data_IF_188223194436
#
_entry.id   IF_188223194436
#
_cell.length_a   1.000
_cell.length_b   1.000
_cell.length_c   1.000
_cell.angle_alpha   90.00
_cell.angle_beta   90.00
_cell.angle_gamma   90.00
#
_symmetry.space_group_name_H-M   'P 1'
#
loop_
_entity.id
_entity.type
_entity.pdbx_description
1 polymer ?
#
# COMPACT_ATOMS: atom_id res chain seq x y z
N UNK A 1 31.99 -30.77 -2.95
CA UNK A 1 30.48 -30.53 -3.25
C UNK A 1 30.09 -29.15 -3.16
N UNK A 2 29.42 -28.93 -4.11
CA UNK A 2 29.01 -27.46 -4.28
C UNK A 2 27.78 -26.98 -3.25
N UNK A 3 27.97 -25.56 -2.63
CA UNK A 3 26.77 -24.94 -2.43
C UNK A 3 25.26 -25.51 -2.56
N UNK A 4 24.32 -25.89 -3.90
CA UNK A 4 23.67 -26.41 -4.25
C UNK A 4 23.08 -27.96 -3.61
N UNK A 5 24.61 -28.36 -4.18
CA UNK A 5 24.46 -30.20 -3.23
C UNK A 5 24.46 -30.30 -1.94
N UNK A 6 25.04 -29.30 -0.95
CA UNK A 6 24.94 -29.33 -0.02
C UNK A 6 23.87 -28.72 0.91
N UNK A 7 22.70 -27.90 0.36
CA UNK A 7 21.48 -27.49 0.43
C UNK A 7 20.42 -28.59 0.15
N UNK A 8 20.84 -28.77 -0.83
CA UNK A 8 19.63 -30.26 -1.30
C UNK A 8 20.27 -31.28 -0.04
N UNK A 9 20.86 -31.76 0.41
CA UNK A 9 21.30 -32.76 1.43
C UNK A 9 20.67 -32.20 2.84
N UNK A 10 20.43 -30.75 3.18
CA UNK A 10 20.46 -30.47 4.55
C UNK A 10 18.82 -30.80 4.58
N UNK A 11 18.11 -30.38 3.23
CA UNK A 11 16.47 -30.70 3.55
C UNK A 11 16.19 -31.72 4.11
N UNK A 12 16.97 -32.76 4.29
CA UNK A 12 16.29 -34.15 4.49
C UNK A 12 16.33 -33.70 6.22
N UNK A 13 17.01 -33.12 6.98
CA UNK A 13 17.18 -32.60 8.13
C UNK A 13 15.88 -32.02 9.04
N UNK A 14 15.45 -32.06 9.93
CA UNK A 14 14.27 -31.18 10.96
C UNK A 14 15.18 -30.18 11.17
N UNK A 15 16.16 -29.74 10.82
CA UNK A 15 16.89 -28.45 11.26
C UNK A 15 17.67 -27.72 10.70
N UNK A 16 17.04 -28.31 9.39
CA UNK A 16 17.48 -27.55 8.17
C UNK A 16 17.53 -26.03 7.90
N UNK A 17 16.55 -25.07 8.78
CA UNK A 17 16.83 -24.34 8.10
C UNK A 17 17.60 -23.44 9.66
N UNK A 18 17.46 -23.87 10.58
CA UNK A 18 18.80 -23.73 11.77
C UNK A 18 20.39 -23.92 10.99
N UNK A 19 20.21 -25.26 10.81
CA UNK A 19 21.74 -25.17 10.23
C UNK A 19 22.04 -24.44 9.14
N UNK A 20 21.00 -23.99 7.84
CA UNK A 20 21.48 -23.26 6.80
C UNK A 20 21.68 -21.96 7.68
N UNK A 21 20.70 -21.38 8.45
CA UNK A 21 21.31 -20.03 9.08
C UNK A 21 22.84 -19.99 8.98
N UNK A 22 23.49 -20.85 10.12
CA UNK A 22 24.31 -20.64 11.15
C UNK A 22 25.68 -21.63 9.96
N UNK A 23 25.25 -21.75 8.59
CA UNK A 23 26.51 -21.82 7.73
C UNK A 23 26.14 -20.45 6.62
N UNK A 24 24.97 -20.63 6.02
CA UNK A 24 25.29 -19.28 5.36
C UNK A 24 24.73 -17.82 5.56
N UNK A 25 24.20 -17.84 6.11
CA UNK A 25 23.45 -16.14 6.67
C UNK A 25 24.26 -14.80 6.45
N UNK A 26 25.76 -15.32 7.27
CA UNK A 26 27.25 -14.36 7.30
C UNK A 26 28.21 -15.18 6.48
N UNK A 27 28.02 -15.66 5.47
CA UNK A 27 28.62 -16.51 5.02
C UNK A 27 29.87 -15.71 3.90
N UNK A 28 31.37 -15.49 3.65
CA UNK A 28 32.10 -14.83 3.19
C UNK A 28 31.87 -14.91 1.22
N UNK A 29 31.29 -15.86 1.05
CA UNK A 29 31.30 -16.06 -0.22
C UNK A 29 29.74 -15.72 -0.50
N UNK A 30 29.61 -14.36 -1.59
CA UNK A 30 28.13 -14.00 -2.11
C UNK A 30 26.99 -15.11 -2.58
N UNK A 31 28.01 -16.20 -3.39
CA UNK A 31 26.99 -16.78 -4.12
C UNK A 31 26.13 -18.10 -3.22
N UNK A 32 26.77 -18.46 -2.00
CA UNK A 32 26.91 -18.56 -0.54
C UNK A 32 25.36 -18.65 -0.38
N UNK A 33 25.45 -16.95 0.18
CA UNK A 33 24.39 -16.29 0.75
C UNK A 33 22.95 -16.03 -0.28
N UNK A 34 23.35 -15.90 -1.53
CA UNK A 34 22.80 -15.73 -2.52
C UNK A 34 21.70 -17.02 -2.62
N UNK A 35 22.27 -18.28 -2.86
CA UNK A 35 21.57 -19.43 -2.68
C UNK A 35 20.29 -19.75 -1.47
N UNK A 36 21.46 -19.61 -0.18
CA UNK A 36 20.74 -18.92 1.14
C UNK A 36 19.22 -18.52 0.99
N UNK A 37 19.20 -17.26 0.82
CA UNK A 37 17.97 -16.46 0.65
C UNK A 37 17.08 -16.63 -0.83
N UNK A 38 17.24 -17.91 -1.50
CA UNK A 38 16.54 -18.23 -2.25
C UNK A 38 15.73 -20.15 -1.61
N UNK A 39 16.34 -20.55 -1.39
CA UNK A 39 16.19 -21.82 -0.83
C UNK A 39 15.81 -22.09 1.04
N UNK A 40 15.96 -21.00 1.50
CA UNK A 40 15.60 -20.52 2.94
C UNK A 40 14.13 -21.12 2.93
N UNK A 41 13.45 -22.09 4.04
CA UNK A 41 11.96 -22.52 4.11
C UNK A 41 10.57 -21.53 3.64
N UNK A 42 11.48 -20.50 5.97
CA UNK A 42 10.35 -19.36 6.11
C UNK A 42 10.02 -18.09 5.03
N UNK A 43 10.84 -18.55 3.63
CA UNK A 43 11.58 -17.03 2.99
C UNK A 43 13.30 -16.35 3.67
N UNK A 44 13.12 -15.94 2.74
CA UNK A 44 14.56 -14.77 3.00
C UNK A 44 14.69 -14.34 4.50
N UNK A 45 16.08 -14.48 4.90
CA UNK A 45 16.49 -13.88 6.13
C UNK A 45 16.08 -12.45 6.36
N UNK A 46 15.93 -11.49 7.29
CA UNK A 46 15.09 -10.17 7.32
C UNK A 46 16.95 -9.51 6.98
N UNK A 47 18.19 -10.07 7.71
CA UNK A 47 19.29 -9.35 7.47
C UNK A 47 19.96 -9.29 5.64
N UNK A 48 19.15 -10.46 5.15
CA UNK A 48 20.13 -10.75 3.67
C UNK A 48 19.17 -9.69 2.68
N UNK A 49 18.05 -8.90 3.22
CA UNK A 49 17.52 -7.97 2.28
C UNK A 49 18.28 -6.78 2.50
N UNK A 50 18.99 -6.31 3.03
CA UNK A 50 19.81 -5.33 3.17
C UNK A 50 21.26 -6.16 3.23
N UNK A 51 21.75 -7.03 2.41
CA UNK A 51 23.05 -7.38 2.39
C UNK A 51 23.57 -6.91 1.50
N UNK A 52 24.67 -6.40 1.58
CA UNK A 52 26.05 -5.44 0.86
C UNK A 52 26.10 -6.10 -0.76
N UNK A 53 25.59 -7.04 -0.91
CA UNK A 53 25.51 -7.69 -2.53
C UNK A 53 24.02 -7.28 -2.56
N UNK A 54 24.06 -6.52 -4.13
CA UNK A 54 22.96 -6.07 -4.18
C UNK A 54 22.01 -7.20 -5.07
N UNK A 55 23.14 -8.40 -5.42
CA UNK A 55 22.37 -9.62 -6.30
C UNK A 55 21.67 -10.22 -4.61
N UNK A 56 22.09 -10.61 -4.04
CA UNK A 56 21.65 -10.82 -2.44
C UNK A 56 20.91 -10.61 -1.98
N UNK A 57 20.74 -8.86 -1.58
CA UNK A 57 19.88 -8.28 -1.35
C UNK A 57 18.54 -8.18 -1.98
N UNK A 58 18.40 -8.09 -3.77
CA UNK A 58 17.28 -8.37 -4.73
C UNK A 58 16.72 -9.86 -4.38
N UNK A 59 17.30 -10.83 -4.61
CA UNK A 59 17.24 -12.12 -4.08
C UNK A 59 16.10 -12.22 -2.95
N UNK A 60 16.67 -11.48 -1.67
CA UNK A 60 16.19 -11.51 -0.24
C UNK A 60 14.68 -11.04 -0.40
N UNK A 61 14.41 -9.64 -1.19
CA UNK A 61 13.41 -8.81 -1.62
C UNK A 61 12.31 -9.95 -1.93
N UNK A 62 12.94 -10.14 -3.22
CA UNK A 62 11.81 -11.23 -4.17
C UNK A 62 11.46 -12.50 -3.19
N UNK A 63 11.98 -12.98 -2.28
CA UNK A 63 11.72 -14.43 -1.58
C UNK A 63 11.47 -14.49 -0.17
N UNK A 64 11.61 -13.19 0.58
CA UNK A 64 11.20 -12.88 1.68
C UNK A 64 9.87 -12.89 1.97
N UNK A 65 9.35 -13.77 3.51
CA UNK A 65 7.98 -13.28 3.86
C UNK A 65 7.48 -12.43 4.59
N UNK A 66 8.73 -10.95 4.92
CA UNK A 66 8.39 -9.62 5.77
C UNK A 66 6.85 -9.03 5.36
N UNK A 67 6.51 -7.84 5.83
CA UNK A 67 5.92 -7.11 5.50
C UNK A 67 6.05 -6.22 4.49
N UNK A 68 5.35 -5.21 3.54
CA UNK A 68 6.08 -4.65 2.24
C UNK A 68 7.08 -3.35 2.75
N UNK A 69 6.13 -2.35 4.24
CA UNK A 69 6.89 -1.69 4.92
C UNK A 69 8.54 -2.16 5.18
N UNK A 70 8.51 -3.26 5.96
CA UNK A 70 9.96 -3.91 6.72
C UNK A 70 11.13 -4.37 5.68
N UNK A 71 10.35 -4.77 4.54
CA UNK A 71 11.43 -5.25 3.05
C UNK A 71 11.64 -4.32 2.75
N UNK A 72 11.32 -2.71 2.68
CA UNK A 72 11.65 -1.22 2.09
C UNK A 72 12.63 -0.96 2.97
N UNK A 73 12.24 -0.88 4.40
CA UNK A 73 13.31 -0.34 5.26
C UNK A 73 14.79 -1.01 5.04
N UNK A 74 14.47 -2.61 5.15
CA UNK A 74 15.58 -3.24 4.89
C UNK A 74 16.50 -3.46 3.72
N UNK A 75 15.40 -2.94 2.71
CA UNK A 75 16.22 -3.13 1.28
C UNK A 75 17.62 -2.26 0.97
N UNK A 76 18.75 -2.95 0.74
CA UNK A 76 20.17 -2.34 0.30
C UNK A 76 19.79 -1.05 -0.72
N UNK A 77 20.45 0.56 0.14
CA UNK A 77 19.98 1.22 -1.11
C UNK A 77 20.47 1.12 -1.79
N UNK A 78 21.48 0.87 -2.28
CA UNK A 78 22.03 0.70 -3.96
C UNK A 78 21.03 0.37 -4.57
N UNK A 79 20.35 -0.29 -4.45
CA UNK A 79 18.79 -0.97 -5.09
C UNK A 79 17.68 -0.22 -5.07
N UNK A 80 17.31 0.33 -4.06
CA UNK A 80 16.65 1.85 -4.36
C UNK A 80 17.10 2.58 -5.06
N UNK A 81 18.48 2.87 -5.17
CA UNK A 81 18.83 4.60 -5.94
C UNK A 81 18.71 3.94 -7.48
N UNK A 82 19.53 3.20 -7.62
CA UNK A 82 19.71 2.47 -9.10
C UNK A 82 18.04 1.95 -9.78
N UNK A 83 17.86 2.52 -10.97
CA UNK A 83 16.58 1.91 -11.71
C UNK A 83 17.12 0.69 -12.14
N UNK A 84 18.09 0.64 -12.94
CA UNK A 84 18.44 -0.70 -13.27
C UNK A 84 18.44 -1.85 -12.30
N UNK A 85 19.06 -1.58 -10.82
CA UNK A 85 18.80 -2.63 -10.06
C UNK A 85 17.50 -2.94 -9.47
N UNK A 86 16.30 -1.53 -9.75
CA UNK A 86 14.89 -1.57 -8.82
C UNK A 86 14.57 -2.38 -10.26
N UNK A 87 14.48 -2.42 -11.22
CA UNK A 87 13.80 -3.56 -12.68
C UNK A 87 13.97 -5.08 -12.01
N UNK A 88 14.80 -5.61 -11.38
CA UNK A 88 14.81 -6.91 -11.03
C UNK A 88 13.82 -7.19 -9.60
N UNK A 89 13.43 -6.31 -9.03
CA UNK A 89 12.53 -5.75 -7.95
C UNK A 89 11.35 -5.98 -8.18
N UNK A 90 10.69 -4.76 -9.23
CA UNK A 90 9.52 -4.47 -9.84
C UNK A 90 8.15 -5.22 -10.11
N UNK A 91 8.40 -6.54 -9.91
CA UNK A 91 7.38 -7.39 -9.62
C UNK A 91 6.52 -7.99 -8.53
N UNK A 92 8.06 -7.98 -7.36
CA UNK A 92 7.02 -7.89 -6.11
C UNK A 92 6.88 -6.53 -5.82
N UNK A 93 7.76 -5.63 -5.96
CA UNK A 93 6.91 -4.28 -5.67
C UNK A 93 5.88 -4.11 -5.88
N UNK A 94 5.43 -4.07 -7.18
CA UNK A 94 3.77 -4.44 -7.50
C UNK A 94 2.95 -5.24 -7.34
N UNK A 95 3.61 -6.53 -6.27
CA UNK A 95 2.51 -7.50 -5.73
C UNK A 95 2.48 -6.82 -4.51
N UNK A 96 3.56 -6.21 -4.18
CA UNK A 96 3.22 -5.33 -2.00
C UNK A 96 2.42 -4.76 -2.22
N UNK A 97 2.90 -3.44 -3.54
CA UNK A 97 1.92 -2.11 -3.39
C UNK A 97 -0.12 -2.45 -3.79
N UNK A 98 0.12 -3.84 -4.71
CA UNK A 98 -1.68 -4.27 -4.90
C UNK A 98 -2.20 -4.68 -3.68
N UNK A 99 -1.17 -5.49 -2.96
CA UNK A 99 -1.75 -6.02 -1.35
C UNK A 99 -2.31 -4.79 -0.43
N UNK A 100 -1.20 -3.71 -0.55
CA UNK A 100 -1.50 -2.52 0.24
C UNK A 100 -2.76 -1.84 0.10
N UNK A 101 -2.32 -1.54 -1.26
CA UNK A 101 -3.38 -0.47 -1.79
C UNK A 101 -5.23 -1.20 -1.96
N UNK A 102 -5.33 -2.75 -1.00
CA UNK A 102 -6.71 -3.61 -0.86
C UNK A 102 -6.36 -3.42 0.30
N UNK A 103 -5.20 -3.60 1.25
CA UNK A 103 -5.73 -4.47 2.51
C UNK A 103 -5.26 -3.45 3.76
N UNK A 104 -3.79 -2.82 3.60
CA UNK A 104 -3.43 -1.74 4.53
C UNK A 104 -2.96 -0.17 3.72
N UNK A 105 -3.97 0.57 3.52
CA UNK A 105 -3.53 1.94 2.95
C UNK A 105 -2.81 3.01 3.32
N UNK A 106 -2.69 2.33 4.90
CA UNK A 106 -1.61 3.12 5.85
C UNK A 106 -0.61 2.73 6.03
N UNK A 107 -0.18 1.58 5.62
CA UNK A 107 1.22 0.48 5.06
C UNK A 107 1.81 1.62 3.90
N UNK A 108 0.72 1.17 2.77
CA UNK A 108 1.22 2.16 1.75
C UNK A 108 1.31 3.44 2.03
N UNK A 109 1.02 4.21 2.47
CA UNK A 109 1.34 5.87 2.51
C UNK A 109 2.58 5.82 3.14
N UNK A 110 2.94 5.12 4.03
CA UNK A 110 4.16 5.39 4.97
C UNK A 110 5.82 4.93 3.81
N UNK A 111 5.25 3.63 3.49
CA UNK A 111 6.10 3.38 2.16
C UNK A 111 6.40 4.32 1.28
N UNK A 112 5.56 5.04 0.66
CA UNK A 112 5.48 6.16 -0.41
C UNK A 112 6.32 7.05 0.41
N UNK A 113 5.75 7.63 1.59
CA UNK A 113 6.73 8.75 2.53
C UNK A 113 8.05 8.82 2.64
N UNK A 114 8.64 7.38 2.67
CA UNK A 114 9.91 6.66 3.26
C UNK A 114 10.66 6.81 1.46
N UNK A 115 9.80 6.15 0.55
CA UNK A 115 10.35 5.75 -0.60
C UNK A 115 9.36 5.85 -1.63
N UNK A 116 9.88 7.31 -2.12
CA UNK A 116 8.62 7.75 -2.98
C UNK A 116 9.44 7.80 -4.65
N UNK A 117 10.09 6.98 -4.53
CA UNK A 117 10.76 6.44 -5.73
C UNK A 117 9.96 5.60 -7.01
N UNK A 118 9.04 4.71 -5.46
CA UNK A 118 8.16 3.80 -5.87
C UNK A 118 6.28 4.63 -5.81
N UNK A 119 6.27 5.89 -6.50
CA UNK A 119 5.45 6.36 -6.75
C UNK A 119 4.16 5.72 -8.10
N UNK A 120 4.79 5.73 -8.71
CA UNK A 120 4.77 5.53 -9.84
C UNK A 120 4.11 4.26 -10.00
N UNK A 121 4.41 3.44 -9.43
CA UNK A 121 4.41 1.95 -9.09
C UNK A 121 2.86 1.54 -8.36
N UNK A 122 3.01 2.59 -7.44
CA UNK A 122 1.59 2.71 -6.36
C UNK A 122 0.32 3.20 -7.46
N UNK A 123 0.58 4.10 -8.18
CA UNK A 123 -0.45 4.87 -8.89
C UNK A 123 -0.96 4.06 -9.77
N UNK A 124 0.01 3.09 -10.44
CA UNK A 124 -0.54 2.06 -11.62
C UNK A 124 -1.89 0.99 -10.82
N UNK A 125 -1.14 0.54 -9.72
CA UNK A 125 -1.69 -0.46 -8.75
C UNK A 125 -2.77 -0.15 -8.29
N UNK A 126 -3.21 1.14 -8.18
CA UNK A 126 -4.16 2.38 -7.37
C UNK A 126 -5.46 2.19 -8.91
N UNK A 127 -4.63 1.95 -10.54
CA UNK A 127 -6.06 2.32 -10.64
C UNK A 127 -6.37 1.17 -11.50
N UNK A 128 -4.94 0.21 -11.89
CA UNK A 128 -5.15 -1.23 -12.29
C UNK A 128 -5.26 -1.85 -11.44
N UNK A 129 -5.24 -2.27 -10.55
CA UNK A 129 -5.04 -3.17 -9.00
C UNK A 129 -6.79 -3.58 -8.70
N UNK A 130 -6.69 -4.73 -9.24
CA UNK A 130 -8.11 -5.61 -8.90
C UNK A 130 -8.81 -4.99 -7.57
N UNK A 131 -10.06 -4.96 -6.97
CA UNK A 131 -10.26 -4.98 -5.89
C UNK A 131 -10.79 -6.30 -5.35
N UNK A 132 -10.29 -6.73 -3.81
CA UNK A 132 -10.65 -8.67 -4.00
C UNK A 132 -11.20 -8.43 -2.84
N UNK A 133 -11.09 -7.35 -1.51
CA UNK A 133 -11.72 -7.11 -0.44
C UNK A 133 -13.02 -6.17 -0.09
N UNK A 134 -13.43 -5.72 0.36
CA UNK A 134 -14.54 -4.34 0.66
C UNK A 134 -14.00 -4.29 2.02
N UNK A 135 -12.34 -4.04 2.15
CA UNK A 135 -11.84 -2.66 3.10
C UNK A 135 -11.60 -1.22 2.07
N UNK A 136 -12.39 -0.37 2.87
CA UNK A 136 -12.62 0.25 2.43
C UNK A 136 -11.50 1.99 3.14
N UNK A 137 -11.08 2.56 1.89
CA UNK A 137 -10.26 3.96 2.79
C UNK A 137 -10.74 4.59 3.04
N UNK A 138 -9.99 5.55 4.16
CA UNK A 138 -10.61 6.60 4.78
C UNK A 138 -10.41 7.96 3.89
N UNK A 139 -11.76 8.87 3.82
CA UNK A 139 -11.36 10.01 3.00
C UNK A 139 -10.42 11.06 3.01
N UNK A 140 -9.48 10.82 4.64
CA UNK A 140 -8.55 11.50 5.14
C UNK A 140 -7.13 10.65 4.20
N UNK A 141 -7.46 9.43 3.90
CA UNK A 141 -6.04 8.20 4.14
C UNK A 141 -6.15 8.62 2.52
N UNK A 142 -7.32 8.48 1.58
CA UNK A 142 -7.14 8.66 -0.02
C UNK A 142 -6.81 10.07 0.04
N UNK A 143 -7.25 11.24 1.13
CA UNK A 143 -6.36 12.92 0.80
C UNK A 143 -4.98 12.56 0.59
N UNK A 144 -4.26 11.91 1.62
CA UNK A 144 -2.91 11.45 2.01
C UNK A 144 -2.32 11.34 0.93
N UNK A 145 -2.82 10.17 0.36
CA UNK A 145 -2.95 9.68 -1.24
C UNK A 145 -2.26 10.46 -1.75
N UNK A 146 -3.14 11.13 -2.56
CA UNK A 146 -3.45 12.42 -3.58
C UNK A 146 -2.38 13.38 -3.45
N UNK A 147 -2.22 14.06 -2.28
CA UNK A 147 -1.29 14.66 -2.12
C UNK A 147 0.40 14.30 -2.09
N UNK A 148 0.62 12.45 -1.56
CA UNK A 148 1.79 12.50 -2.05
C UNK A 148 1.96 12.19 -3.62
N UNK A 149 0.76 12.13 -4.35
CA UNK A 149 0.93 11.63 -5.55
C UNK A 149 0.96 13.16 -6.68
N UNK A 150 0.98 14.30 -6.23
CA UNK A 150 0.80 15.19 -7.09
C UNK A 150 1.07 15.00 -7.88
N UNK A 151 2.16 15.12 -8.31
CA UNK A 151 2.84 15.44 -9.55
C UNK A 151 1.92 14.09 -11.01
N UNK A 152 1.25 13.18 -10.37
CA UNK A 152 1.05 12.29 -10.92
C UNK A 152 -0.58 12.05 -10.96
N UNK A 153 -0.90 13.24 -10.30
CA UNK A 153 -2.65 13.86 -10.36
C UNK A 153 -3.29 13.23 -12.01
N UNK A 154 -4.23 12.30 -12.35
CA UNK A 154 -4.78 11.92 -13.58
C UNK A 154 -6.18 12.19 -13.18
N UNK A 155 -7.05 11.91 -14.40
CA UNK A 155 -8.31 11.55 -14.27
C UNK A 155 -8.45 10.06 -13.72
N UNK A 156 -7.99 9.45 -14.17
CA UNK A 156 -7.55 7.98 -13.65
C UNK A 156 -6.92 7.48 -12.41
N UNK A 157 -6.04 8.22 -11.82
CA UNK A 157 -5.75 8.07 -10.68
C UNK A 157 -6.94 8.28 -9.61
N UNK A 158 -7.70 9.88 -9.72
CA UNK A 158 -8.65 10.02 -9.00
C UNK A 158 -9.72 9.57 -8.90
N UNK A 159 -10.08 8.53 -10.06
CA UNK A 159 -11.35 7.43 -9.68
C UNK A 159 -10.65 6.06 -9.60
N UNK A 160 -9.27 5.85 -9.72
CA UNK A 160 -8.89 4.74 -8.72
C UNK A 160 -8.75 4.73 -7.49
N UNK A 161 -8.84 5.90 -6.99
CA UNK A 161 -8.72 6.29 -5.54
C UNK A 161 -10.32 6.40 -5.27
N UNK A 162 -11.23 7.48 -5.46
CA UNK A 162 -12.45 6.80 -5.37
C UNK A 162 -12.76 6.07 -5.26
N UNK A 163 -12.77 4.73 -5.74
CA UNK A 163 -13.38 3.49 -5.78
C UNK A 163 -12.72 2.64 -4.92
N UNK A 164 -11.73 3.30 -3.96
CA UNK A 164 -11.01 2.68 -2.84
C UNK A 164 -12.20 3.44 -1.63
N UNK A 165 -12.90 4.23 -1.91
CA UNK A 165 -13.87 4.76 -0.81
C UNK A 165 -15.20 3.80 -0.80
N UNK A 166 -15.64 3.84 0.48
CA UNK A 166 -16.94 3.30 0.74
C UNK A 166 -18.05 3.97 0.01
N UNK A 167 -18.86 2.80 -0.03
CA UNK A 167 -20.03 3.92 -1.31
C UNK A 167 -21.18 4.12 -0.23
N UNK A 168 -21.82 5.49 -0.71
CA UNK A 168 -22.68 5.49 0.16
C UNK A 168 -23.96 4.87 0.46
N UNK A 169 -24.41 4.30 -0.57
CA UNK A 169 -25.27 3.45 -0.80
C UNK A 169 -24.75 2.16 0.19
N UNK A 170 -24.07 1.81 1.29
CA UNK A 170 -24.00 0.77 1.79
C UNK A 170 -24.10 1.44 3.56
N UNK A 171 -24.37 2.73 3.47
CA UNK A 171 -24.47 3.42 4.51
C UNK A 171 -26.29 4.00 5.28
N UNK A 172 -26.90 3.00 6.16
CA UNK A 172 -27.82 3.83 6.95
C UNK A 172 -27.63 5.58 7.09
N UNK A 173 -28.81 6.03 7.52
CA UNK A 173 -29.04 7.29 7.78
C UNK A 173 -28.11 7.42 8.78
N UNK A 174 -27.92 7.13 9.72
CA UNK A 174 -27.16 7.63 11.21
C UNK A 174 -25.53 7.10 10.81
N UNK A 175 -25.16 6.31 10.18
CA UNK A 175 -24.06 6.46 9.70
C UNK A 175 -23.44 7.09 8.37
N UNK A 176 -24.61 7.75 7.41
CA UNK A 176 -24.05 8.60 6.51
C UNK A 176 -24.04 9.62 7.50
N UNK A 177 -24.97 10.00 8.16
CA UNK A 177 -24.69 11.33 9.22
C UNK A 177 -23.48 11.61 9.72
N UNK A 178 -22.95 10.90 10.19
CA UNK A 178 -21.97 10.33 11.19
C UNK A 178 -20.77 10.81 10.16
N UNK A 179 -20.37 10.34 8.76
CA UNK A 179 -19.77 10.26 8.14
C UNK A 179 -19.73 11.82 7.51
N UNK A 180 -20.39 12.32 7.37
CA UNK A 180 -21.09 13.59 7.01
C UNK A 180 -20.32 14.38 7.78
N UNK A 181 -20.90 14.47 9.28
CA UNK A 181 -20.09 15.08 10.44
C UNK A 181 -18.43 14.71 10.58
N UNK A 182 -18.03 13.38 10.05
CA UNK A 182 -16.19 13.78 10.37
C UNK A 182 -16.12 14.36 9.27
N UNK A 183 -16.35 14.08 7.95
CA UNK A 183 -16.02 14.68 6.67
C UNK A 183 -15.82 16.70 6.78
N UNK A 184 -16.87 16.99 7.46
CA UNK A 184 -16.70 18.24 7.85
C UNK A 184 -15.88 18.86 8.81
N UNK A 185 -15.75 18.16 9.52
CA UNK A 185 -14.65 18.39 11.05
C UNK A 185 -13.60 17.99 10.37
N UNK A 186 -13.54 17.54 9.43
CA UNK A 186 -11.89 17.19 8.85
C UNK A 186 -11.66 18.01 7.44
N UNK A 187 -12.80 18.89 7.13
CA UNK A 187 -12.64 19.44 5.40
C UNK A 187 -11.43 20.24 5.08
N UNK A 188 -10.44 20.46 6.05
CA UNK A 188 -9.68 21.60 5.69
C UNK A 188 -8.30 20.55 5.36
N UNK A 189 -8.21 19.06 5.98
CA UNK A 189 -7.59 18.56 5.59
C UNK A 189 -7.58 17.21 4.21
N UNK A 190 -9.14 17.63 3.72
CA UNK A 190 -9.54 17.20 2.37
C UNK A 190 -8.91 17.16 1.33
N UNK A 191 -8.75 16.51 0.50
CA UNK A 191 -7.74 16.95 -0.90
C UNK A 191 -9.01 17.01 -1.14
N UNK A 192 -9.33 18.33 -2.55
CA UNK A 192 -10.38 18.51 -3.22
C UNK A 192 -11.31 17.76 -4.08
N UNK A 193 -10.80 16.75 -4.64
CA UNK A 193 -11.21 16.03 -5.24
C UNK A 193 -12.26 14.60 -4.30
N UNK A 194 -11.63 14.97 -3.05
CA UNK A 194 -12.15 13.64 -1.99
C UNK A 194 -13.77 14.64 -1.49
N UNK A 195 -13.72 16.37 -1.52
CA UNK A 195 -14.81 16.69 -1.12
C UNK A 195 -15.60 16.76 -2.28
N UNK A 196 -15.33 17.00 -3.18
CA UNK A 196 -16.44 17.25 -4.50
C UNK A 196 -16.95 15.70 -4.90
N UNK A 197 -16.29 14.67 -4.63
CA UNK A 197 -16.71 13.46 -4.78
C UNK A 197 -17.91 13.01 -3.54
N UNK A 198 -17.70 13.34 -2.02
CA UNK A 198 -18.65 13.18 -1.39
C UNK A 198 -20.02 14.19 -1.17
N UNK A 199 -19.65 15.37 -1.67
CA UNK A 199 -20.68 16.21 -1.96
C UNK A 199 -21.59 15.73 -2.65
N UNK A 200 -21.16 15.52 -4.10
CA UNK A 200 -22.13 14.91 -5.16
C UNK A 200 -22.59 13.73 -4.66
N UNK A 201 -22.00 12.60 -4.05
CA UNK A 201 -22.33 11.82 -3.37
C UNK A 201 -24.08 11.60 -2.41
N UNK A 202 -24.01 12.63 -1.38
CA UNK A 202 -24.66 13.16 -0.19
C UNK A 202 -25.98 13.73 -1.25
N UNK A 203 -25.67 14.56 -1.65
CA UNK A 203 -26.76 15.48 -2.71
C UNK A 203 -27.43 14.28 -3.53
N UNK A 204 -26.89 13.62 -4.26
CA UNK A 204 -27.73 12.24 -4.89
C UNK A 204 -28.23 11.46 -3.87
N UNK A 205 -28.03 10.58 -2.69
CA UNK A 205 -28.18 9.93 -1.58
C UNK A 205 -29.38 11.30 -0.76
N UNK A 206 -29.42 11.92 -0.78
CA UNK A 206 -30.14 13.13 -0.17
C UNK A 206 -31.59 13.30 -1.18
N UNK A 207 -31.61 13.59 -2.53
CA UNK A 207 -32.55 13.40 -3.52
C UNK A 207 -33.57 11.82 -3.56
N UNK A 208 -33.18 10.52 -3.01
CA UNK A 208 -33.60 9.61 -3.24
C UNK A 208 -34.15 9.46 -1.71
N UNK A 209 -33.49 9.96 -0.76
CA UNK A 209 -34.19 9.81 0.47
C UNK A 209 -35.26 9.86 0.84
N UNK A 210 -36.40 9.42 1.18
CA UNK A 210 -37.53 10.39 2.03
C UNK A 210 -37.49 10.80 3.67
N UNK A 211 -36.55 12.10 3.57
CA UNK A 211 -35.74 12.35 4.82
C UNK A 211 -37.13 13.55 5.14
N UNK A 212 -37.26 13.82 6.67
CA UNK A 212 -37.96 14.48 6.86
C UNK A 212 -37.24 15.83 6.98
N UNK A 213 -38.19 16.66 6.76
CA UNK A 213 -37.48 18.54 6.11
C UNK A 213 -36.56 19.13 6.55
N UNK A 214 -36.37 18.85 8.02
CA UNK A 214 -35.84 19.70 9.00
C UNK A 214 -34.15 18.69 8.86
N UNK A 215 -33.95 17.20 8.73
CA UNK A 215 -33.10 16.80 8.70
C UNK A 215 -32.23 16.89 7.21
N UNK A 216 -33.05 17.31 6.11
CA UNK A 216 -32.48 17.75 4.75
C UNK A 216 -31.97 19.00 5.09
N UNK A 217 -32.53 19.92 5.67
CA UNK A 217 -31.91 21.20 5.64
C UNK A 217 -30.68 20.87 6.32
N UNK A 218 -30.86 20.36 7.75
CA UNK A 218 -29.54 19.93 8.24
C UNK A 218 -28.28 19.32 7.34
N UNK A 219 -28.22 18.33 6.64
CA UNK A 219 -27.18 17.67 6.10
C UNK A 219 -26.84 18.24 4.72
N UNK A 220 -28.36 19.37 4.02
CA UNK A 220 -27.56 19.69 3.05
C UNK A 220 -27.01 21.48 3.71
N UNK A 221 -26.98 21.98 4.68
CA UNK A 221 -25.83 23.11 5.39
C UNK A 221 -24.75 22.35 5.53
N UNK A 222 -24.29 21.01 6.02
CA UNK A 222 -23.27 20.52 6.06
C UNK A 222 -22.63 19.94 5.05
N UNK A 223 -23.28 19.32 3.81
CA UNK A 223 -22.48 19.16 2.35
C UNK A 223 -21.96 20.77 1.74
N UNK A 224 -22.47 21.69 2.28
CA UNK A 224 -22.17 23.02 1.72
C UNK A 224 -20.93 23.57 2.72
N UNK A 225 -20.98 22.90 4.34
CA UNK A 225 -19.48 23.37 4.63
C UNK A 225 -18.61 22.65 4.03
N UNK A 226 -18.75 20.86 3.94
CA UNK A 226 -17.83 20.24 2.93
C UNK A 226 -17.24 20.84 1.66
N UNK A 227 -17.93 21.53 0.69
CA UNK A 227 -17.67 22.40 -0.42
C UNK A 227 -16.79 23.29 -0.15
N UNK A 228 -16.67 23.59 1.72
CA UNK A 228 -15.90 25.25 1.31
C UNK A 228 -16.46 25.99 1.45
N UNK A 229 -18.21 26.53 1.00
CA UNK A 229 -19.16 27.37 0.89
C UNK A 229 -19.44 27.69 2.18
N UNK A 230 -18.92 28.90 2.40
CA UNK A 230 -19.43 29.75 3.67
C UNK A 230 -20.41 30.68 2.90
N UNK A 231 -21.74 30.40 3.30
CA UNK A 231 -22.81 30.84 3.18
C UNK A 231 -23.97 30.50 4.50
#
# INVERSE_FOLDING_TARGET
MTYREHIEALKDDLDFEEQGDAIYLEHSDDEARLLWAFHRPSGSHPIQVGDPNTDVAIMAFNHSRLGALERFIRLNPAVIDNHDLRRHIRNRSRMLFRALVDNDFSELLEVLRLFPVFMDQACDQMVHGRIWNENFVSALRASQFLELAEDHISDTLCEGVLRRLKPLSHYSFDEAKELLSELVSQAQKLHQVIKAYYSVEFETWLSREKLHPLQNIVLTKQIHQLKGNHE
#
